data_IF_650338746539
#
_entry.id   IF_650338746539
#
_cell.length_a   1.000
_cell.length_b   1.000
_cell.length_c   1.000
_cell.angle_alpha   90.00
_cell.angle_beta   90.00
_cell.angle_gamma   90.00
#
_symmetry.space_group_name_H-M   'P 1'
#
loop_
_entity.id
_entity.type
_entity.pdbx_description
1 polymer ?
#
# COMPACT_ATOMS: atom_id res chain seq x y z
N UNK A 1 -8.52 4.79 -2.42
CA UNK A 1 -8.58 3.94 -4.34
C UNK A 1 -8.63 5.15 -5.42
N UNK A 2 -9.64 6.22 -5.31
CA UNK A 2 -9.34 7.10 -6.36
C UNK A 2 -7.55 7.29 -7.45
N UNK A 3 -6.79 7.96 -5.73
CA UNK A 3 -5.01 8.09 -6.19
C UNK A 3 -4.81 7.01 -6.63
N UNK A 4 -5.11 5.86 -6.38
CA UNK A 4 -4.10 4.41 -6.61
C UNK A 4 -4.67 4.37 -8.30
N UNK A 5 -5.46 4.37 -8.41
CA UNK A 5 -6.24 4.29 -9.98
C UNK A 5 -5.21 5.08 -11.01
N UNK A 6 -5.71 6.65 -10.46
CA UNK A 6 -5.35 7.57 -11.20
C UNK A 6 -3.43 7.41 -11.69
N UNK A 7 -3.26 6.87 -10.51
CA UNK A 7 -1.45 6.74 -10.63
C UNK A 7 -1.39 4.98 -11.25
N UNK A 8 -2.30 4.66 -12.04
CA UNK A 8 -1.82 3.66 -12.43
C UNK A 8 -1.53 1.97 -11.86
N UNK A 9 -1.57 2.45 -10.55
CA UNK A 9 -1.34 1.03 -9.44
C UNK A 9 -2.39 0.14 -9.44
N UNK A 10 -3.48 0.29 -9.32
CA UNK A 10 -4.51 -0.50 -9.44
C UNK A 10 -5.11 -0.24 -10.62
N UNK A 11 -5.23 -0.80 -11.52
CA UNK A 11 -6.53 -1.16 -12.90
C UNK A 11 -7.84 -1.58 -12.46
N UNK A 12 -8.85 -0.55 -12.64
CA UNK A 12 -10.07 -1.61 -12.43
C UNK A 12 -10.36 -2.43 -13.78
N UNK A 13 -11.28 -3.24 -13.95
CA UNK A 13 -11.70 -3.67 -14.87
C UNK A 13 -12.95 -3.14 -15.76
N UNK A 14 -12.55 -3.54 -17.20
CA UNK A 14 -13.93 -2.78 -18.10
C UNK A 14 -15.14 -2.34 -17.59
N UNK A 15 -15.11 -1.00 -16.95
CA UNK A 15 -16.13 -0.79 -16.85
C UNK A 15 -16.51 0.42 -17.82
N UNK A 16 -17.58 0.11 -18.76
CA UNK A 16 -17.59 1.61 -19.75
C UNK A 16 -18.08 2.76 -18.70
N UNK A 17 -17.97 3.95 -19.80
CA UNK A 17 -17.32 5.21 -19.60
C UNK A 17 -18.08 5.99 -18.40
N UNK A 18 -19.22 5.61 -17.93
CA UNK A 18 -20.43 6.31 -17.27
C UNK A 18 -19.90 5.37 -15.42
N UNK A 19 -19.46 3.89 -15.72
CA UNK A 19 -19.82 2.92 -14.75
C UNK A 19 -18.53 3.16 -13.34
N UNK A 20 -18.80 2.88 -12.35
CA UNK A 20 -18.26 2.71 -11.16
C UNK A 20 -16.63 1.96 -11.39
N UNK A 21 -15.72 2.15 -11.33
CA UNK A 21 -14.28 1.23 -11.05
C UNK A 21 -14.83 -0.09 -10.83
N UNK A 22 -15.20 -1.45 -11.51
CA UNK A 22 -15.24 -2.62 -11.11
C UNK A 22 -13.82 -3.52 -11.21
N UNK A 23 -13.36 -3.65 -10.17
CA UNK A 23 -12.21 -4.81 -9.75
C UNK A 23 -12.78 -6.00 -10.48
N UNK A 24 -11.84 -7.00 -11.67
CA UNK A 24 -12.31 -8.23 -11.74
C UNK A 24 -12.25 -8.90 -10.76
N UNK A 25 -12.89 -10.16 -10.61
CA UNK A 25 -12.54 -11.50 -9.24
C UNK A 25 -11.08 -11.33 -9.89
N UNK A 26 -10.34 -11.86 -10.80
CA UNK A 26 -8.56 -11.96 -10.89
C UNK A 26 -8.05 -10.76 -10.66
N UNK A 27 -7.85 -9.49 -10.79
CA UNK A 27 -7.71 -8.23 -9.80
C UNK A 27 -7.63 -8.25 -8.80
N UNK A 28 -8.89 -8.67 -7.95
CA UNK A 28 -8.87 -8.79 -6.48
C UNK A 28 -8.11 -10.11 -6.25
N UNK A 29 -8.23 -11.02 -6.44
CA UNK A 29 -7.20 -12.46 -5.93
C UNK A 29 -5.81 -12.16 -6.04
N UNK A 30 -5.65 -11.30 -7.21
CA UNK A 30 -3.62 -10.70 -7.58
C UNK A 30 -3.83 -9.91 -6.44
N UNK A 31 -4.43 -9.09 -6.12
CA UNK A 31 -3.95 -8.13 -4.82
C UNK A 31 -3.97 -8.65 -3.42
N UNK A 32 -4.87 -9.50 -3.32
CA UNK A 32 -4.92 -10.41 -2.10
C UNK A 32 -4.15 -11.47 -2.25
N UNK A 33 -3.04 -11.81 -2.96
CA UNK A 33 -2.30 -12.62 -2.88
C UNK A 33 -0.72 -11.77 -2.37
N UNK A 34 -1.03 -10.34 -3.68
CA UNK A 34 0.39 -9.86 -3.38
C UNK A 34 0.11 -9.44 -1.43
N UNK A 35 -0.39 -9.29 -0.99
CA UNK A 35 -1.09 -8.21 0.38
C UNK A 35 -0.94 -9.94 1.31
N UNK A 36 -1.00 -11.07 0.78
CA UNK A 36 -1.02 -11.89 1.10
C UNK A 36 0.77 -12.83 1.42
N UNK A 37 1.65 -12.18 0.53
CA UNK A 37 2.74 -12.63 0.54
C UNK A 37 3.58 -11.93 1.12
N UNK A 38 3.56 -10.95 2.28
CA UNK A 38 4.15 -10.32 3.39
C UNK A 38 3.87 -11.13 4.41
N UNK A 39 5.21 -10.91 5.63
CA UNK A 39 4.96 -12.02 7.16
C UNK A 39 4.17 -11.04 7.50
N UNK A 40 3.25 -12.05 8.46
CA UNK A 40 2.61 -11.37 9.71
C UNK A 40 3.86 -10.76 10.57
N UNK A 41 3.19 -9.84 11.24
CA UNK A 41 3.74 -9.52 12.57
C UNK A 41 2.42 -9.02 13.03
N UNK A 42 2.58 -9.55 14.78
CA UNK A 42 1.97 -8.67 15.79
C UNK A 42 2.56 -7.20 15.46
N UNK A 43 1.47 -5.93 16.02
CA UNK A 43 1.48 -4.76 15.76
C UNK A 43 2.74 -4.32 16.80
N UNK A 44 3.79 -4.16 16.16
CA UNK A 44 5.10 -3.62 17.18
C UNK A 44 5.36 -1.31 17.05
N UNK A 45 6.18 -1.02 18.11
CA UNK A 45 6.38 0.23 18.30
C UNK A 45 6.64 0.31 17.29
N UNK A 46 7.60 0.43 16.30
CA UNK A 46 8.42 0.56 14.98
C UNK A 46 7.89 0.63 13.63
N UNK A 47 6.57 -0.25 14.20
CA UNK A 47 6.04 -0.54 12.14
C UNK A 47 4.43 0.37 12.63
N UNK A 48 3.84 1.03 11.14
CA UNK A 48 2.97 1.96 11.24
C UNK A 48 1.91 1.38 9.88
N UNK A 49 1.20 1.70 10.08
CA UNK A 49 0.11 1.67 9.08
C UNK A 49 0.43 3.08 7.76
N UNK A 50 0.23 2.41 6.61
CA UNK A 50 0.50 3.05 5.43
C UNK A 50 -0.65 4.34 5.66
N UNK A 51 -2.15 4.55 6.40
CA UNK A 51 -2.82 5.63 6.39
C UNK A 51 -2.01 6.36 7.64
N UNK A 52 -1.44 5.76 8.52
CA UNK A 52 -0.69 6.53 9.89
C UNK A 52 0.38 6.93 8.92
N UNK A 53 1.34 6.92 8.02
CA UNK A 53 2.68 6.80 7.71
C UNK A 53 2.19 8.16 6.51
N UNK A 54 1.06 8.25 5.74
CA UNK A 54 0.43 9.12 4.87
C UNK A 54 0.19 10.30 5.77
N UNK A 55 -0.47 10.54 7.18
CA UNK A 55 -1.42 11.26 7.78
C UNK A 55 0.07 11.98 8.46
N UNK A 56 1.07 11.35 8.88
CA UNK A 56 2.17 11.88 9.31
C UNK A 56 3.05 12.83 8.84
N UNK A 57 3.19 12.26 7.26
CA UNK A 57 4.18 12.84 6.52
C UNK A 57 3.74 13.41 5.11
N UNK A 58 1.96 13.85 5.13
CA UNK A 58 1.89 14.31 4.15
C UNK A 58 1.72 14.30 3.02
N UNK A 59 1.83 12.77 2.85
CA UNK A 59 2.46 12.44 0.80
C UNK A 59 1.31 11.35 0.84
N UNK A 60 1.39 11.32 -0.24
CA UNK A 60 -0.61 10.61 -0.62
C UNK A 60 0.30 8.87 -0.73
N UNK A 61 -1.39 8.09 -0.71
CA UNK A 61 -0.80 7.33 -0.20
C UNK A 61 -0.34 5.99 -1.09
N UNK A 62 -0.40 6.30 -3.02
CA UNK A 62 0.42 5.44 -3.83
C UNK A 62 1.57 6.32 -3.86
N UNK A 63 1.86 6.66 -3.43
CA UNK A 63 4.34 7.17 -3.24
C UNK A 63 4.07 5.70 -2.41
N UNK A 64 3.56 5.75 -0.96
CA UNK A 64 4.28 4.91 -0.09
C UNK A 64 3.54 3.09 -0.61
N UNK A 65 2.81 3.47 -1.46
CA UNK A 65 2.57 1.73 -2.14
C UNK A 65 3.52 1.81 -3.32
N UNK A 66 3.71 2.93 -3.68
CA UNK A 66 4.99 2.75 -5.22
C UNK A 66 6.42 2.42 -4.41
N UNK A 67 6.28 2.94 -3.67
CA UNK A 67 8.08 2.35 -2.92
C UNK A 67 7.85 0.91 -2.08
N UNK A 68 6.47 0.24 -2.02
CA UNK A 68 6.71 -1.03 -1.79
C UNK A 68 6.35 -1.95 -2.71
N UNK A 69 6.13 -1.27 -3.96
CA UNK A 69 5.87 -2.13 -5.11
C UNK A 69 7.46 -2.31 -6.05
N UNK A 70 8.07 -0.73 -5.71
CA UNK A 70 9.18 -0.94 -6.28
C UNK A 70 10.41 -1.77 -5.11
N UNK A 71 10.14 -2.21 -3.99
CA UNK A 71 11.20 -2.90 -3.29
C UNK A 71 12.03 -1.69 -2.46
N UNK A 72 11.57 -0.73 -2.46
CA UNK A 72 12.32 0.31 -2.00
C UNK A 72 12.61 0.72 -0.60
N UNK A 73 10.91 -0.08 0.33
CA UNK A 73 10.42 -0.31 1.57
C UNK A 73 10.80 -1.59 1.55
N UNK A 74 11.62 -2.06 2.47
CA UNK A 74 12.31 -3.54 2.82
C UNK A 74 11.44 -4.35 3.83
N UNK A 75 11.33 -3.40 4.75
CA UNK A 75 10.23 -3.64 5.85
C UNK A 75 8.93 -3.57 6.17
N UNK A 76 8.37 -4.76 5.04
CA UNK A 76 7.03 -4.75 4.80
C UNK A 76 6.07 -5.87 5.80
N UNK A 77 5.64 -5.41 6.42
CA UNK A 77 4.84 -6.62 7.39
C UNK A 77 3.20 -6.67 7.21
N UNK A 78 1.97 -7.49 7.34
CA UNK A 78 0.89 -7.66 7.06
C UNK A 78 0.37 -7.94 8.97
N UNK A 79 -0.41 -7.36 9.47
CA UNK A 79 -1.21 -7.44 10.50
C UNK A 79 -1.76 -8.73 10.71
N UNK A 80 -1.67 -9.52 11.67
CA UNK A 80 -1.72 -11.13 11.96
C UNK A 80 -2.82 -11.43 11.33
N UNK A 81 -2.98 -12.19 10.78
CA UNK A 81 -4.84 -12.47 10.65
C UNK A 81 -5.73 -11.85 9.42
N UNK A 82 -5.10 -11.05 8.75
CA UNK A 82 -5.08 -9.94 7.97
C UNK A 82 -4.95 -9.69 6.60
N UNK A 83 -5.62 -9.86 5.91
CA UNK A 83 -5.28 -9.70 4.18
C UNK A 83 -6.15 -8.91 3.41
N UNK A 84 -5.80 -7.06 3.86
CA UNK A 84 -6.46 -6.20 3.52
C UNK A 84 -5.51 -5.28 3.28
N UNK A 85 -5.67 -4.65 2.24
CA UNK A 85 -4.55 -3.26 2.24
C UNK A 85 -4.40 -2.21 3.44
N UNK A 86 -5.42 -2.11 4.41
CA UNK A 86 -5.46 -1.81 5.49
C UNK A 86 -4.53 -2.36 6.74
N UNK A 87 -3.84 -3.64 6.52
CA UNK A 87 -3.28 -4.27 7.19
C UNK A 87 -1.96 -4.24 7.16
N UNK A 88 -1.44 -3.41 6.02
CA UNK A 88 -0.09 -3.42 5.73
C UNK A 88 0.63 -2.30 6.73
N UNK A 89 1.85 -3.07 6.76
CA UNK A 89 2.34 -2.52 8.00
C UNK A 89 4.05 -2.23 7.53
N UNK A 90 4.35 -0.99 7.40
CA UNK A 90 5.83 -0.91 7.45
C UNK A 90 6.69 -0.31 8.15
N UNK A 91 8.02 0.05 8.22
CA UNK A 91 8.90 0.25 9.33
C UNK A 91 8.87 1.71 9.08
N UNK A 92 8.73 2.43 10.69
CA UNK A 92 8.54 4.31 10.49
C UNK A 92 9.86 4.37 10.31
N UNK A 93 10.96 3.82 10.23
CA UNK A 93 12.64 4.34 10.07
C UNK A 93 12.80 4.55 8.19
N UNK A 94 12.46 3.31 7.92
CA UNK A 94 12.61 3.57 6.53
C UNK A 94 11.92 4.57 5.87
N UNK A 95 10.72 4.51 6.51
CA UNK A 95 9.26 5.84 5.59
C UNK A 95 10.22 7.48 5.66
N UNK A 96 10.95 7.22 6.87
CA UNK A 96 11.11 8.56 7.57
C UNK A 96 12.24 8.95 6.87
N UNK A 97 13.09 7.63 6.69
CA UNK A 97 14.45 8.27 5.39
C UNK A 97 14.07 8.58 4.15
N UNK A 98 13.08 7.48 3.49
CA UNK A 98 12.91 7.37 1.98
C UNK A 98 12.23 8.90 1.92
N UNK A 99 11.41 9.34 2.35
CA UNK A 99 10.61 10.58 2.42
C UNK A 99 11.68 11.40 2.41
N UNK A 100 12.33 12.03 3.51
CA UNK A 100 13.69 12.62 3.39
C UNK A 100 14.37 12.91 2.50
N UNK A 101 15.04 12.00 1.92
CA UNK A 101 15.74 12.06 0.44
C UNK A 101 15.06 12.57 -0.53
N UNK A 102 13.90 12.15 -0.77
CA UNK A 102 13.16 12.66 -1.48
C UNK A 102 12.42 14.78 -1.84
N UNK A 103 12.95 15.16 -0.74
CA UNK A 103 12.41 16.16 -0.60
C UNK A 103 13.79 17.63 0.48
N UNK A 104 15.17 16.13 -0.02
CA UNK A 104 16.55 16.92 -0.34
C UNK A 104 16.47 17.16 -1.46
#
# INVERSE_FOLDING_TARGET
METLTKADLIKPGEGGDSARPRFTEATIVSWLEFLGSFPESDKWASLTSISDAVRKHGVPTDRILNHILEGRLKRVFRAKEQNVFSSILIDKYEVYVLLKELNA
#
